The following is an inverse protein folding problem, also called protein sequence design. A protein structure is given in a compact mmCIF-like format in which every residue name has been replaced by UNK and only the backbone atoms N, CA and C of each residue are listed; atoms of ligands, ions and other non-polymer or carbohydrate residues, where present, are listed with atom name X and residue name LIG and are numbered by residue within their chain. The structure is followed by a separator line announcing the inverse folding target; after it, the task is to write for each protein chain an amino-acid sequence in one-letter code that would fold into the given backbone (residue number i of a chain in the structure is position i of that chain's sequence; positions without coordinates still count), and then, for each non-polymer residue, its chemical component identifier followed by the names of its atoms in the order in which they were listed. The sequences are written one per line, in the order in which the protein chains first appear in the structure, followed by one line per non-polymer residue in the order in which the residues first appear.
data_IF_299522223962
#
_entry.id   IF_299522223962
#
_cell.length_a   1.000
_cell.length_b   1.000
_cell.length_c   1.000
_cell.angle_alpha   90.00
_cell.angle_beta   90.00
_cell.angle_gamma   90.00
#
_symmetry.space_group_name_H-M   'P 1'
#
loop_
_entity.id
_entity.type
_entity.pdbx_description
1 polymer ?
#
# COMPACT_ATOMS: atom_id res chain seq x y z
N UNK A 1 -26.69 -10.37 -3.05
CA UNK A 1 -26.08 -11.96 -2.99
C UNK A 1 -25.43 -12.35 -1.72
N UNK A 2 -25.77 -12.67 -0.54
CA UNK A 2 -25.16 -13.17 0.26
C UNK A 2 -23.62 -13.84 -0.34
N UNK A 3 -22.57 -12.99 0.05
CA UNK A 3 -21.14 -13.46 0.46
C UNK A 3 -21.27 -13.99 1.62
N UNK A 4 -20.67 -15.29 1.57
CA UNK A 4 -20.82 -16.88 2.66
C UNK A 4 -19.49 -15.77 3.63
N UNK A 5 -20.24 -15.79 4.66
CA UNK A 5 -18.76 -15.67 5.80
C UNK A 5 -17.51 -15.61 5.75
N UNK A 6 -16.79 -16.06 4.73
CA UNK A 6 -15.40 -16.12 4.97
C UNK A 6 -15.17 -15.01 4.82
N UNK A 7 -13.38 -15.63 5.48
CA UNK A 7 -12.66 -13.84 5.53
C UNK A 7 -12.03 -13.65 4.09
N UNK A 8 -12.41 -12.00 3.12
CA UNK A 8 -12.39 -11.86 2.27
C UNK A 8 -10.61 -11.97 1.44
N UNK A 9 -9.80 -12.12 2.53
CA UNK A 9 -8.15 -12.82 1.81
C UNK A 9 -8.56 -13.98 0.94
N UNK A 10 -9.68 -15.15 1.70
CA UNK A 10 -9.71 -16.18 0.91
C UNK A 10 -10.34 -16.02 -0.58
N UNK A 11 -10.58 -15.03 -0.98
CA UNK A 11 -11.22 -15.39 -2.41
C UNK A 11 -9.96 -15.00 -3.41
N UNK A 12 -9.18 -14.75 -2.90
CA UNK A 12 -7.80 -14.60 -3.68
C UNK A 12 -7.38 -16.14 -4.57
N UNK A 13 -7.19 -16.05 -5.43
CA UNK A 13 -6.57 -17.48 -6.11
C UNK A 13 -5.13 -17.57 -5.96
N UNK A 14 -4.19 -16.96 -5.30
CA UNK A 14 -3.24 -16.85 -5.12
C UNK A 14 -2.99 -16.95 -3.69
N UNK A 15 -4.11 -17.12 -2.77
CA UNK A 15 -3.99 -17.73 -1.20
C UNK A 15 -3.71 -18.95 -1.30
N UNK A 16 -4.26 -19.85 -2.03
CA UNK A 16 -3.63 -21.51 -1.71
C UNK A 16 -2.74 -21.53 -2.24
N UNK A 17 -1.99 -21.34 -3.28
CA UNK A 17 -1.11 -21.09 -3.76
C UNK A 17 0.26 -20.58 -3.03
N UNK A 18 0.04 -19.65 -2.84
CA UNK A 18 1.32 -18.99 -1.39
C UNK A 18 1.22 -19.93 -0.09
N UNK A 19 -0.11 -20.73 0.14
CA UNK A 19 0.21 -21.38 1.53
C UNK A 19 1.03 -22.31 1.13
N UNK A 20 0.54 -23.22 -0.19
CA UNK A 20 1.01 -24.77 -0.51
C UNK A 20 3.12 -24.79 -0.99
N UNK A 21 3.28 -23.49 -1.47
CA UNK A 21 4.53 -22.74 -1.46
C UNK A 21 5.68 -22.41 0.16
N UNK A 22 6.52 -23.24 -0.06
CA UNK A 22 7.65 -23.38 0.81
C UNK A 22 8.52 -22.27 1.03
N UNK A 23 9.10 -22.48 -0.95
CA UNK A 23 10.51 -21.61 -1.13
C UNK A 23 9.84 -20.00 -1.15
N UNK A 24 11.07 -19.23 -0.34
CA UNK A 24 10.60 -18.10 -0.19
C UNK A 24 10.69 -17.03 -1.61
N UNK A 25 11.84 -17.78 -2.90
CA UNK A 25 11.62 -16.54 -3.95
C UNK A 25 10.32 -17.42 -5.02
N UNK A 26 10.03 -18.43 -4.48
CA UNK A 26 8.64 -18.90 -5.19
C UNK A 26 7.55 -17.94 -5.05
N UNK A 27 6.94 -17.60 -3.34
CA UNK A 27 6.77 -16.82 -2.71
C UNK A 27 6.68 -14.84 -3.63
N UNK A 28 8.14 -14.93 -3.42
CA UNK A 28 8.24 -13.20 -3.59
C UNK A 28 7.52 -13.60 -5.07
N UNK A 29 8.65 -14.34 -6.07
CA UNK A 29 7.83 -14.38 -7.77
C UNK A 29 5.79 -14.06 -7.79
N UNK A 30 5.39 -14.85 -6.86
CA UNK A 30 3.58 -15.21 -6.66
C UNK A 30 3.52 -13.89 -6.70
N UNK A 31 4.36 -13.30 -5.90
CA UNK A 31 3.37 -11.55 -5.42
C UNK A 31 3.61 -10.57 -6.61
N UNK A 32 4.47 -10.71 -7.23
CA UNK A 32 5.14 -10.27 -8.37
C UNK A 32 3.89 -10.57 -9.95
N UNK A 33 3.46 -11.80 -9.96
CA UNK A 33 2.54 -12.37 -10.56
C UNK A 33 1.17 -11.52 -10.06
N UNK A 34 1.02 -11.47 -9.04
CA UNK A 34 -0.81 -10.50 -8.06
C UNK A 34 -0.46 -9.37 -8.59
N UNK A 35 1.10 -8.51 -9.07
CA UNK A 35 0.69 -7.28 -9.48
C UNK A 35 0.19 -7.38 -11.12
N UNK A 36 1.01 -8.49 -11.50
CA UNK A 36 0.90 -8.66 -13.28
C UNK A 36 -0.67 -8.83 -13.48
N UNK A 37 -1.26 -9.70 -13.15
CA UNK A 37 -2.40 -10.27 -13.70
C UNK A 37 -3.63 -10.14 -12.39
N UNK A 38 -3.41 -9.70 -11.14
CA UNK A 38 -4.23 -9.87 -10.13
C UNK A 38 -5.31 -8.80 -10.28
N UNK A 39 -6.41 -8.80 -9.59
CA UNK A 39 -7.74 -7.91 -9.11
C UNK A 39 -7.76 -7.25 -7.96
N UNK A 40 -8.91 -6.84 -7.62
CA UNK A 40 -9.22 -6.66 -6.52
C UNK A 40 -9.38 -7.06 -5.54
N UNK A 41 -9.66 -8.84 -5.93
CA UNK A 41 -10.11 -9.20 -4.98
C UNK A 41 -8.21 -10.03 -4.28
N UNK A 42 -6.97 -9.57 -4.73
CA UNK A 42 -6.40 -9.94 -3.78
C UNK A 42 -5.87 -8.91 -2.75
N UNK A 43 -6.36 -7.85 -2.87
CA UNK A 43 -5.88 -6.84 -1.94
C UNK A 43 -6.18 -7.14 -0.29
N UNK A 44 -7.13 -7.68 -0.29
CA UNK A 44 -7.39 -8.29 1.45
C UNK A 44 -6.45 -9.06 1.64
N UNK A 45 -5.65 -10.21 0.79
CA UNK A 45 -4.84 -10.86 0.94
C UNK A 45 -3.36 -10.51 1.22
N UNK A 46 -2.87 -9.36 -0.20
CA UNK A 46 -1.61 -8.47 0.34
C UNK A 46 -1.81 -8.14 1.64
N UNK A 47 -2.48 -7.64 1.91
CA UNK A 47 -2.60 -6.69 3.25
C UNK A 47 -2.34 -7.99 4.77
N UNK A 48 -3.10 -8.78 4.61
CA UNK A 48 -2.53 -9.70 5.64
C UNK A 48 -1.27 -10.27 5.21
N UNK A 49 -0.55 -10.25 4.07
CA UNK A 49 0.76 -10.75 4.03
C UNK A 49 1.80 -9.31 4.74
N UNK A 50 1.09 -8.11 4.72
CA UNK A 50 1.79 -7.36 5.79
C UNK A 50 2.35 -7.51 6.69
N UNK A 51 1.75 -8.40 7.51
CA UNK A 51 1.72 -8.82 8.86
C UNK A 51 2.72 -9.87 9.19
N UNK A 52 3.47 -10.44 8.27
CA UNK A 52 3.97 -11.85 7.93
C UNK A 52 5.47 -11.52 8.73
N UNK A 53 5.32 -12.78 9.38
CA UNK A 53 7.17 -12.83 10.13
C UNK A 53 8.50 -12.14 9.39
N UNK A 54 8.25 -12.70 8.39
CA UNK A 54 9.49 -12.38 7.48
C UNK A 54 9.40 -11.15 6.75
N UNK A 55 9.86 -10.28 7.20
CA UNK A 55 10.47 -8.91 6.74
C UNK A 55 10.54 -8.82 5.05
N UNK A 56 11.01 -9.36 4.50
CA UNK A 56 11.13 -9.61 2.78
C UNK A 56 9.91 -9.87 2.13
N UNK A 57 8.83 -11.09 2.81
CA UNK A 57 7.34 -10.76 2.49
C UNK A 57 6.43 -10.12 2.65
N UNK A 58 6.48 -9.12 3.99
CA UNK A 58 6.04 -7.93 4.45
C UNK A 58 5.94 -6.75 3.57
N UNK A 59 7.31 -6.67 3.71
CA UNK A 59 7.82 -4.84 3.03
C UNK A 59 7.18 -5.44 1.55
N UNK A 60 7.85 -7.06 0.50
CA UNK A 60 7.28 -6.97 -0.53
C UNK A 60 5.39 -6.89 -1.02
N UNK A 61 4.75 -7.47 -0.20
CA UNK A 61 3.77 -7.47 0.39
C UNK A 61 2.82 -5.99 0.45
N UNK A 62 3.46 -4.67 1.03
CA UNK A 62 3.26 -3.87 0.79
C UNK A 62 3.65 -2.69 -0.40
N UNK A 63 4.58 -3.37 -0.85
CA UNK A 63 4.79 -2.64 -1.92
C UNK A 63 4.28 -3.03 -3.26
N UNK A 64 3.87 -4.49 -3.57
CA UNK A 64 2.59 -5.19 -4.59
C UNK A 64 0.96 -4.56 -4.00
N UNK A 65 0.63 -4.24 -2.91
CA UNK A 65 -0.32 -3.97 -2.91
C UNK A 65 -0.70 -2.09 -3.05
N UNK A 66 0.48 -1.33 -2.60
CA UNK A 66 0.01 -0.35 -3.57
C UNK A 66 0.43 -0.05 -4.88
N UNK A 67 1.14 -0.97 -5.97
CA UNK A 67 1.43 -0.76 -6.92
C UNK A 67 -0.44 -1.48 -7.40
N UNK A 68 -0.50 -2.19 -6.92
CA UNK A 68 -1.72 -2.74 -7.20
C UNK A 68 -3.34 -1.84 -7.70
N UNK A 69 -3.56 -1.49 -6.36
CA UNK A 69 -4.31 -0.48 -5.98
C UNK A 69 -3.51 0.94 -7.10
N UNK A 70 -2.80 1.41 -7.28
CA UNK A 70 -2.37 2.31 -8.09
C UNK A 70 -2.69 2.26 -9.67
N UNK A 71 -2.79 0.18 -9.88
CA UNK A 71 -2.92 -0.28 -11.41
C UNK A 71 -4.54 0.13 -11.74
N UNK A 72 -5.05 -0.45 -10.50
CA UNK A 72 -6.34 -0.50 -10.56
C UNK A 72 -7.09 1.05 -10.38
N UNK A 73 -6.56 2.17 -9.83
CA UNK A 73 -7.02 3.38 -9.88
C UNK A 73 -7.95 3.26 -8.53
N UNK A 74 -7.81 2.65 -7.49
CA UNK A 74 -8.66 2.49 -6.30
C UNK A 74 -7.65 3.34 -4.99
N UNK A 75 -6.66 4.11 -5.70
CA UNK A 75 -5.48 5.08 -4.48
C UNK A 75 -5.89 6.19 -5.49
N UNK A 76 -6.22 7.32 -4.38
CA UNK A 76 -6.31 8.76 -5.01
C UNK A 76 -4.70 9.52 -4.46
N UNK A 77 -4.72 10.50 -5.12
CA UNK A 77 -3.12 10.83 -5.31
C UNK A 77 -3.38 12.08 -3.42
N UNK A 78 -4.41 11.91 -2.96
CA UNK A 78 -4.18 12.32 -1.55
C UNK A 78 -4.15 11.37 -0.58
N UNK A 79 -4.25 10.13 -1.18
CA UNK A 79 -4.12 8.90 -0.31
C UNK A 79 -2.48 8.82 0.00
N UNK A 80 -1.66 8.72 -1.06
CA UNK A 80 -0.05 8.35 -1.41
C UNK A 80 0.47 9.13 -0.42
N UNK A 81 -0.24 10.85 -0.06
CA UNK A 81 0.88 11.54 0.64
C UNK A 81 0.75 11.84 1.94
N UNK A 82 -0.63 10.44 2.55
CA UNK A 82 -0.67 9.95 4.29
C UNK A 82 0.65 9.02 4.75
N UNK A 83 1.19 9.45 5.45
CA UNK A 83 2.09 8.63 6.23
C UNK A 83 1.36 8.06 7.44
N UNK A 84 1.82 6.41 7.35
CA UNK A 84 0.59 6.05 8.44
C UNK A 84 0.81 6.03 9.52
N UNK A 85 -0.37 5.87 10.57
CA UNK A 85 -0.80 6.34 11.64
C UNK A 85 0.24 6.09 12.47
N UNK A 86 0.87 4.25 12.71
CA UNK A 86 2.09 4.75 13.52
C UNK A 86 3.45 5.48 13.72
N UNK A 87 3.65 6.27 12.24
CA UNK A 87 4.34 7.27 12.57
C UNK A 87 3.93 8.53 12.97
N UNK A 88 2.74 8.95 13.68
CA UNK A 88 2.29 9.60 14.33
C UNK A 88 3.33 10.40 15.34
N UNK A 89 4.00 9.60 16.01
CA UNK A 89 5.00 9.55 16.86
C UNK A 89 5.65 10.73 16.72
N UNK A 90 6.13 10.75 15.30
CA UNK A 90 7.38 11.34 14.79
C UNK A 90 6.92 13.02 15.19
N UNK A 91 5.84 13.28 14.93
CA UNK A 91 5.22 15.09 14.70
C UNK A 91 5.42 15.38 16.25
N UNK A 92 5.14 14.16 17.18
CA UNK A 92 5.20 14.98 18.47
C UNK A 92 6.88 14.59 19.46
N UNK A 93 7.74 13.61 18.45
CA UNK A 93 9.26 13.85 18.95
C UNK A 93 9.91 15.15 18.39
N UNK A 94 9.49 14.99 17.17
CA UNK A 94 10.37 16.48 16.88
C UNK A 94 9.74 17.47 16.92
N UNK A 95 8.45 17.83 17.53
CA UNK A 95 7.49 18.76 17.33
C UNK A 95 7.08 19.67 15.74
N UNK A 96 7.40 18.73 15.46
CA UNK A 96 6.68 18.73 13.49
C UNK A 96 5.67 19.04 13.58
N UNK A 97 5.21 20.65 13.69
CA UNK A 97 3.85 20.85 13.83
C UNK A 97 3.90 21.43 11.92
N UNK A 98 2.42 21.39 11.30
CA UNK A 98 2.42 21.43 10.21
C UNK A 98 2.22 23.00 10.28
N UNK A 99 3.20 23.86 9.37
CA UNK A 99 3.40 25.42 8.84
C UNK A 99 1.96 25.75 8.80
N UNK A 100 1.54 26.92 10.05
CA UNK A 100 0.71 27.87 9.49
C UNK A 100 0.51 27.99 8.27
N UNK A 101 -0.36 27.86 7.56
CA UNK A 101 -0.86 28.25 6.21
C UNK A 101 -0.84 29.66 6.51
N UNK A 102 0.32 30.86 6.23
CA UNK A 102 -0.12 32.25 6.73
C UNK A 102 -0.78 32.88 4.76
N UNK A 103 -2.16 33.21 5.38
CA UNK A 103 -2.95 33.80 3.88
C UNK A 103 -2.26 34.76 3.45
N UNK A 104 -1.34 35.32 3.86
CA UNK A 104 -0.57 36.47 3.37
C UNK A 104 0.61 36.52 2.66
N UNK A 105 0.83 34.93 3.07
CA UNK A 105 2.53 34.67 2.63
C UNK A 105 2.40 33.78 1.53
N UNK A 106 2.47 34.46 0.20
CA UNK A 106 2.50 34.02 -0.59
C UNK A 106 4.02 34.18 -1.26
N UNK A 107 4.93 33.35 -1.84
CA UNK A 107 6.31 32.71 -1.83
C UNK A 107 6.67 33.40 -3.14
N UNK A 108 5.81 33.98 -4.00
CA UNK A 108 5.92 34.16 -5.60
C UNK A 108 6.27 33.13 -6.18
N UNK A 109 6.96 31.46 -5.35
CA UNK A 109 7.43 30.87 -6.07
C UNK A 109 6.34 30.07 -6.78
N UNK A 110 6.03 29.97 -8.27
CA UNK A 110 4.71 30.02 -9.03
C UNK A 110 5.21 27.93 -8.44
N UNK A 111 4.18 27.17 -8.34
CA UNK A 111 4.07 25.93 -8.02
C UNK A 111 4.51 24.99 -9.02
N UNK A 112 4.90 25.55 -10.54
CA UNK A 112 6.03 25.00 -11.81
C UNK A 112 6.61 24.07 -11.46
N UNK A 113 6.85 23.83 -10.22
CA UNK A 113 8.00 23.45 -9.66
C UNK A 113 7.59 21.93 -9.89
N UNK A 114 6.54 21.56 -8.87
CA UNK A 114 6.04 20.39 -9.00
C UNK A 114 5.14 20.04 -10.25
N UNK A 115 5.14 20.69 -11.01
CA UNK A 115 4.66 20.28 -12.38
C UNK A 115 5.47 19.57 -13.71
N UNK A 116 6.35 19.49 -13.60
CA UNK A 116 7.50 18.90 -14.04
C UNK A 116 6.80 17.24 -14.45
N UNK A 117 6.75 17.58 -15.94
CA UNK A 117 5.89 16.40 -16.21
C UNK A 117 7.06 14.77 -16.40
#
# INVERSE_FOLDING_TARGET
MIENGLPTYLQSVFYPLFQHTKDLECRLMLMDEMLEVGDKKEIPFLTELETHEDPKISNKAFEVKCALLSKLGLITESERRRLPMNLCFIYDEFNIRPSKVDPDLDFEVALDILETK
#
